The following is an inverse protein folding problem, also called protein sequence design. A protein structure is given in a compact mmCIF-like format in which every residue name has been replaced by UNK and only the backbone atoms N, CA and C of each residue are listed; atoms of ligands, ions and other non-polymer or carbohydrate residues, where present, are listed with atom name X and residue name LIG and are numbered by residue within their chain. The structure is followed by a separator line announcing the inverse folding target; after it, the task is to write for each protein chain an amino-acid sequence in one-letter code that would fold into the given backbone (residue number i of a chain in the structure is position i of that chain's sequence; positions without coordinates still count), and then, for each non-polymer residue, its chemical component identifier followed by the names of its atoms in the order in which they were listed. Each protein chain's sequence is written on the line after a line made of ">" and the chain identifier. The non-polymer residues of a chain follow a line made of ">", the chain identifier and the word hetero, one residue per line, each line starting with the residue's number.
data_IF_665595205052
#
_entry.id   IF_665595205052
#
_cell.length_a   1.000
_cell.length_b   1.000
_cell.length_c   1.000
_cell.angle_alpha   90.00
_cell.angle_beta   90.00
_cell.angle_gamma   90.00
#
_symmetry.space_group_name_H-M   'P 1'
#
loop_
_entity.id
_entity.type
_entity.pdbx_description
1 polymer ?
#
# COMPACT_ATOMS: atom_id res chain seq x y z
N UNK A 1 4.29 3.27 -23.35
CA UNK A 1 3.39 4.09 -23.88
C UNK A 1 1.63 3.54 -23.00
N UNK A 2 1.87 3.93 -21.69
CA UNK A 2 0.02 3.06 -21.42
C UNK A 2 -0.09 4.29 -20.46
N UNK A 3 0.19 5.34 -20.38
CA UNK A 3 -0.02 6.62 -19.22
C UNK A 3 -2.15 7.15 -19.18
N UNK A 4 -2.51 7.02 -20.68
CA UNK A 4 -3.38 7.70 -20.88
C UNK A 4 -4.74 6.28 -20.73
N UNK A 5 -4.46 5.25 -20.71
CA UNK A 5 -5.77 4.48 -21.38
C UNK A 5 -6.74 3.83 -19.61
N UNK A 6 -5.68 3.89 -18.93
CA UNK A 6 -6.10 3.45 -17.60
C UNK A 6 -6.79 4.89 -16.84
N UNK A 7 -7.23 5.71 -16.89
CA UNK A 7 -7.33 6.70 -16.62
C UNK A 7 -8.99 6.66 -17.37
N UNK A 8 -9.02 6.47 -18.44
CA UNK A 8 -10.19 6.73 -19.15
C UNK A 8 -11.07 5.32 -18.58
N UNK A 9 -10.47 4.15 -18.88
CA UNK A 9 -11.16 3.17 -18.38
C UNK A 9 -12.01 3.39 -16.89
N UNK A 10 -11.25 3.73 -16.03
CA UNK A 10 -11.64 4.10 -14.49
C UNK A 10 -12.75 5.45 -14.63
N UNK A 11 -12.42 6.23 -15.40
CA UNK A 11 -13.45 6.81 -15.70
C UNK A 11 -14.96 6.31 -15.90
N UNK A 12 -15.00 5.58 -17.07
CA UNK A 12 -15.97 4.75 -17.72
C UNK A 12 -16.51 3.60 -16.21
N UNK A 13 -15.93 2.87 -15.81
CA UNK A 13 -16.27 1.87 -14.74
C UNK A 13 -16.96 2.60 -13.40
N UNK A 14 -16.22 4.19 -13.41
CA UNK A 14 -17.06 5.16 -11.87
C UNK A 14 -18.05 5.19 -12.34
N UNK A 15 -18.51 5.74 -13.43
CA UNK A 15 -19.43 6.16 -14.33
C UNK A 15 -20.72 5.34 -14.31
N UNK A 16 -20.25 4.22 -14.61
CA UNK A 16 -21.16 2.96 -14.77
C UNK A 16 -21.77 2.24 -13.52
N UNK A 17 -20.88 2.83 -12.26
CA UNK A 17 -21.24 2.20 -10.44
C UNK A 17 -22.28 3.75 -10.25
N UNK A 18 -21.78 4.97 -10.63
CA UNK A 18 -22.74 6.34 -9.95
C UNK A 18 -23.99 6.14 -10.66
N UNK A 19 -24.31 5.51 -11.90
CA UNK A 19 -25.66 5.61 -12.07
C UNK A 19 -26.17 6.62 -12.76
N UNK A 20 -25.40 7.99 -12.29
CA UNK A 20 -25.30 9.61 -12.67
C UNK A 20 -25.57 10.09 -13.66
N UNK A 21 -27.07 10.26 -14.19
CA UNK A 21 -27.39 11.36 -15.57
C UNK A 21 -26.41 12.96 -15.24
N UNK A 22 -25.74 13.15 -16.17
CA UNK A 22 -25.28 14.00 -16.33
C UNK A 22 -23.76 14.46 -15.74
N UNK A 23 -23.74 14.16 -14.50
CA UNK A 23 -22.60 14.58 -13.48
C UNK A 23 -21.06 14.21 -13.99
N UNK A 24 -20.44 15.61 -14.51
CA UNK A 24 -19.29 15.56 -15.16
C UNK A 24 -17.85 15.02 -14.12
N UNK A 25 -17.91 13.85 -13.90
CA UNK A 25 -16.32 13.60 -13.27
C UNK A 25 -15.30 14.09 -13.72
N UNK A 26 -14.70 14.82 -12.91
CA UNK A 26 -13.47 14.70 -12.77
C UNK A 26 -12.46 14.27 -11.85
N UNK A 27 -11.38 13.76 -12.87
CA UNK A 27 -10.42 12.91 -12.21
C UNK A 27 -8.97 13.57 -11.91
N UNK A 28 -8.19 13.60 -11.10
CA UNK A 28 -7.03 14.36 -10.95
C UNK A 28 -5.65 13.30 -10.46
N UNK A 29 -4.74 13.19 -11.41
CA UNK A 29 -3.65 12.44 -10.99
C UNK A 29 -2.93 13.23 -10.12
N UNK A 30 -2.40 12.58 -8.79
CA UNK A 30 -1.60 13.15 -8.17
C UNK A 30 -0.85 12.51 -7.93
N UNK A 31 0.80 13.36 -8.39
CA UNK A 31 1.86 11.81 -8.42
C UNK A 31 2.82 11.93 -7.00
N UNK A 32 2.59 10.91 -6.29
CA UNK A 32 3.66 11.17 -4.87
C UNK A 32 4.90 10.47 -5.03
N UNK A 33 5.94 11.91 -4.57
CA UNK A 33 7.33 11.97 -4.76
C UNK A 33 7.83 10.89 -4.40
N UNK A 34 7.36 10.93 -3.29
CA UNK A 34 8.23 9.62 -2.17
C UNK A 34 7.01 8.76 -1.81
N UNK A 35 7.15 7.62 -2.26
CA UNK A 35 5.95 6.52 -2.07
C UNK A 35 5.68 5.56 -0.82
N UNK A 36 7.32 5.47 -0.28
CA UNK A 36 7.68 5.22 0.97
C UNK A 36 7.28 6.04 2.18
N UNK A 37 7.03 6.84 1.67
CA UNK A 37 7.05 7.94 2.74
C UNK A 37 5.14 7.56 3.23
N UNK A 38 4.68 7.51 2.39
CA UNK A 38 2.76 7.27 2.40
C UNK A 38 2.84 5.41 2.77
N UNK A 39 1.89 5.84 4.06
CA UNK A 39 1.94 4.67 4.92
C UNK A 39 0.94 3.41 4.23
N UNK A 40 0.22 3.90 3.61
CA UNK A 40 -1.02 3.22 2.88
C UNK A 40 0.53 2.42 1.34
N UNK A 41 0.94 2.70 1.07
CA UNK A 41 1.50 2.13 -0.34
C UNK A 41 2.45 1.28 0.33
N UNK A 42 3.03 1.54 1.49
CA UNK A 42 3.98 0.85 2.72
C UNK A 42 3.18 -0.45 2.82
N UNK A 43 2.38 -0.19 3.43
CA UNK A 43 1.55 -1.34 3.82
C UNK A 43 0.98 -2.24 2.82
N UNK A 44 1.02 -2.05 1.91
CA UNK A 44 0.38 -2.83 0.75
C UNK A 44 1.38 -3.71 -0.24
N UNK A 45 2.74 -3.09 0.14
CA UNK A 45 3.96 -3.36 -0.02
C UNK A 45 4.39 -5.01 0.96
N UNK A 46 4.06 -4.56 2.38
CA UNK A 46 4.24 -5.34 3.33
C UNK A 46 3.43 -6.47 3.38
N UNK A 47 2.24 -6.29 2.74
CA UNK A 47 1.02 -7.06 2.11
C UNK A 47 1.66 -8.00 1.11
N UNK A 48 1.84 -7.78 0.38
CA UNK A 48 2.43 -8.36 -1.35
C UNK A 48 3.70 -9.49 -0.68
N UNK A 49 4.54 -9.05 -0.04
CA UNK A 49 6.15 -9.34 0.78
C UNK A 49 4.91 -10.43 1.59
N UNK A 50 4.39 -10.59 2.25
CA UNK A 50 3.67 -11.49 2.79
C UNK A 50 2.73 -12.63 2.38
N UNK A 51 2.24 -12.74 1.42
CA UNK A 51 1.79 -13.12 0.20
C UNK A 51 2.43 -14.01 -0.38
N UNK A 52 3.03 -12.85 -1.05
CA UNK A 52 5.02 -14.08 -1.60
C UNK A 52 5.49 -14.91 -0.22
N UNK A 53 4.93 -15.27 0.79
CA UNK A 53 5.76 -15.86 1.78
C UNK A 53 7.25 -15.51 2.05
N UNK A 54 7.28 -14.62 1.89
CA UNK A 54 8.62 -13.71 2.49
C UNK A 54 8.89 -14.22 4.14
N UNK A 55 9.64 -14.29 4.65
CA UNK A 55 9.53 -14.04 6.54
C UNK A 55 9.51 -12.50 6.90
N UNK A 56 8.55 -12.53 7.45
CA UNK A 56 7.92 -11.35 8.46
C UNK A 56 8.87 -10.14 8.69
N UNK A 57 10.21 -10.91 9.24
CA UNK A 57 11.41 -10.61 9.77
C UNK A 57 12.01 -9.68 9.05
N UNK A 58 12.24 -10.32 7.71
CA UNK A 58 13.02 -9.78 6.45
C UNK A 58 11.99 -8.22 5.65
N UNK A 59 10.89 -8.78 5.71
CA UNK A 59 9.64 -7.76 5.63
C UNK A 59 9.25 -6.53 6.29
N UNK A 60 9.46 -6.71 7.37
CA UNK A 60 9.43 -5.49 8.07
C UNK A 60 11.08 -4.74 8.19
N UNK A 61 12.05 -5.76 7.88
CA UNK A 61 13.24 -5.03 8.17
C UNK A 61 13.32 -3.95 6.85
N UNK A 62 13.56 -4.37 5.89
CA UNK A 62 12.82 -3.99 4.61
C UNK A 62 12.25 -2.68 4.49
N UNK A 63 10.86 -2.85 4.90
CA UNK A 63 9.99 -1.74 5.53
C UNK A 63 10.15 -0.42 5.87
N UNK A 64 11.06 -0.48 6.95
CA UNK A 64 11.71 0.25 7.51
C UNK A 64 12.48 0.91 6.84
N UNK A 65 13.37 0.00 5.99
CA UNK A 65 14.30 0.67 5.44
C UNK A 65 13.78 1.25 4.46
N UNK A 66 12.87 1.33 3.52
CA UNK A 66 12.34 2.29 2.64
C UNK A 66 11.65 3.33 3.40
N UNK A 67 11.32 2.97 4.05
CA UNK A 67 10.36 4.26 4.97
C UNK A 67 11.32 5.05 5.19
N UNK A 68 12.68 4.84 5.84
CA UNK A 68 13.64 6.05 6.18
C UNK A 68 14.42 6.45 4.91
N UNK A 69 13.82 5.99 3.81
CA UNK A 69 14.30 6.50 2.75
C UNK A 69 13.35 7.50 2.04
N UNK A 70 12.32 7.25 3.18
CA UNK A 70 10.73 8.28 2.34
C UNK A 70 10.95 10.03 3.61
N UNK A 71 12.16 9.70 4.05
CA UNK A 71 12.65 11.35 5.18
C UNK A 71 10.94 11.28 5.85
N UNK A 72 11.10 10.08 7.03
CA UNK A 72 10.08 10.14 7.90
C UNK A 72 10.57 10.26 9.47
N UNK A 73 10.28 10.84 10.64
CA UNK A 73 10.41 11.21 11.51
C UNK A 73 10.21 9.86 12.46
N UNK A 74 9.70 8.73 12.12
CA UNK A 74 9.65 7.67 12.87
C UNK A 74 8.62 6.97 12.27
N UNK A 75 8.61 5.66 12.55
CA UNK A 75 7.64 4.53 11.91
C UNK A 75 7.55 3.58 12.85
N UNK A 76 6.31 3.15 13.24
CA UNK A 76 5.71 2.08 14.21
C UNK A 76 4.81 1.02 12.79
N UNK A 77 5.28 -0.18 12.70
CA UNK A 77 4.58 -1.27 12.49
C UNK A 77 4.09 -2.16 13.15
N UNK A 78 3.04 -2.88 12.70
CA UNK A 78 2.88 -3.64 13.65
C UNK A 78 1.26 -4.59 12.70
N UNK A 79 2.06 -6.38 13.03
CA UNK A 79 1.75 -7.20 12.70
C UNK A 79 1.01 -7.75 12.93
N UNK A 80 -0.09 -8.79 12.77
CA UNK A 80 -0.87 -9.75 14.03
C UNK A 80 -1.43 -10.25 13.36
N UNK A 81 -1.58 -12.01 13.54
CA UNK A 81 -2.25 -13.14 13.16
C UNK A 81 -0.89 -14.48 12.97
N UNK A 82 -1.31 -15.60 11.97
CA UNK A 82 -0.31 -16.17 12.28
C UNK A 82 0.45 -16.28 11.02
N UNK A 83 1.60 -15.72 11.81
CA UNK A 83 2.63 -15.86 10.59
C UNK A 83 3.25 -16.87 10.61
N UNK A 84 4.17 -17.28 9.21
CA UNK A 84 5.24 -18.60 8.80
C UNK A 84 4.23 -19.77 9.22
N UNK A 85 2.63 -19.75 9.83
CA UNK A 85 2.13 -21.51 9.69
C UNK A 85 2.41 -21.56 11.30
N UNK A 86 2.65 -20.87 12.24
CA UNK A 86 2.73 -21.06 13.37
C UNK A 86 1.73 -21.12 14.21
N UNK A 87 1.05 -21.66 14.99
CA UNK A 87 0.07 -21.83 15.47
C UNK A 87 -0.52 -20.81 16.58
N UNK A 88 0.76 -20.33 16.80
CA UNK A 88 0.52 -19.19 18.17
C UNK A 88 0.77 -17.71 17.58
N UNK A 89 -0.31 -17.13 17.71
CA UNK A 89 -0.79 -15.74 17.06
C UNK A 89 0.46 -14.78 17.31
N UNK A 90 1.52 -14.30 17.22
CA UNK A 90 2.41 -13.09 17.84
C UNK A 90 1.95 -12.08 17.32
N UNK A 91 2.13 -10.71 17.87
CA UNK A 91 1.95 -9.53 17.82
C UNK A 91 3.10 -8.82 17.60
N UNK A 92 4.65 -9.23 17.11
CA UNK A 92 5.60 -8.10 16.80
C UNK A 92 5.30 -6.65 16.36
N UNK A 93 5.46 -5.75 18.02
CA UNK A 93 5.76 -4.77 17.46
C UNK A 93 6.92 -3.80 17.61
N UNK A 94 7.34 -3.33 16.29
CA UNK A 94 8.79 -3.31 16.22
C UNK A 94 8.71 -1.68 16.03
N UNK A 95 9.30 -0.38 16.67
CA UNK A 95 9.16 0.85 16.48
C UNK A 95 10.81 1.56 17.22
N UNK A 96 11.13 2.64 16.24
CA UNK A 96 12.18 2.99 15.77
C UNK A 96 12.20 4.62 15.44
#
# INVERSE_FOLDING_TARGET
>A
ESRGQGIEQLKLNVQNILSSGDRRLRMTLIEIAKPYGEPNILAEYIALQLESRVAFRRTMKKAIELAKKGNIKGIKIQIAGRLNGAEIARRPKRSI
#
